data_IF_411982298001
#
_entry.id   IF_411982298001
#
_cell.length_a   1.000
_cell.length_b   1.000
_cell.length_c   1.000
_cell.angle_alpha   90.00
_cell.angle_beta   90.00
_cell.angle_gamma   90.00
#
_symmetry.space_group_name_H-M   'P 1'
#
loop_
_entity.id
_entity.type
_entity.pdbx_description
1 polymer ?
#
# COMPACT_ATOMS: atom_id res chain seq x y z
N UNK A 1 23.86 20.33 73.66
CA UNK A 1 22.78 20.63 72.97
C UNK A 1 22.84 20.97 71.76
N UNK A 2 23.08 22.25 71.94
CA UNK A 2 22.56 22.96 70.71
C UNK A 2 23.76 22.96 69.47
N UNK A 3 25.38 21.80 69.38
CA UNK A 3 25.99 21.92 68.39
C UNK A 3 25.47 20.16 68.05
N UNK A 4 24.96 19.27 68.58
CA UNK A 4 24.71 18.31 68.34
C UNK A 4 23.30 18.43 66.99
N UNK A 5 22.68 19.38 67.91
CA UNK A 5 20.96 19.75 66.83
C UNK A 5 21.56 20.68 65.62
N UNK A 6 22.54 21.30 65.42
CA UNK A 6 22.95 22.05 64.32
C UNK A 6 23.74 21.08 64.00
N UNK A 7 24.39 20.19 63.80
CA UNK A 7 25.02 18.96 63.01
C UNK A 7 23.90 18.28 62.53
N UNK A 8 22.91 17.84 63.57
CA UNK A 8 21.62 16.64 62.81
C UNK A 8 21.11 17.42 61.63
N UNK A 9 20.51 19.04 61.78
CA UNK A 9 20.24 19.86 60.75
C UNK A 9 21.05 19.66 59.21
N UNK A 10 22.09 20.19 59.86
CA UNK A 10 22.83 20.04 58.58
C UNK A 10 22.93 19.04 57.53
N UNK A 11 23.36 17.69 58.17
CA UNK A 11 22.86 16.44 57.78
C UNK A 11 21.75 15.89 56.89
N UNK A 12 20.64 16.31 57.72
CA UNK A 12 19.24 16.46 57.12
C UNK A 12 19.15 17.08 55.33
N UNK A 13 20.11 18.67 55.62
CA UNK A 13 19.77 19.19 54.53
C UNK A 13 20.41 18.63 53.45
N UNK A 14 21.71 18.10 53.67
CA UNK A 14 22.65 17.29 52.41
C UNK A 14 21.99 16.25 51.81
N UNK A 15 21.39 15.48 53.10
CA UNK A 15 20.53 14.22 52.71
C UNK A 15 18.99 14.79 51.69
N UNK A 16 18.59 15.87 51.80
CA UNK A 16 17.66 16.60 50.85
C UNK A 16 17.89 16.57 49.65
N UNK A 17 19.22 17.35 49.78
CA UNK A 17 19.79 17.61 48.61
C UNK A 17 20.23 16.72 47.28
N UNK A 18 21.11 15.86 47.88
CA UNK A 18 20.86 14.22 47.43
C UNK A 18 20.33 13.83 46.75
N UNK A 19 18.85 13.37 47.12
CA UNK A 19 17.96 12.83 47.25
C UNK A 19 16.74 13.82 45.79
N UNK A 20 17.19 14.92 45.80
CA UNK A 20 16.46 15.98 44.60
C UNK A 20 17.52 16.07 43.86
N UNK A 21 18.99 16.47 43.93
CA UNK A 21 19.23 15.81 42.44
C UNK A 21 19.33 14.84 41.78
N UNK A 22 19.03 13.45 42.38
CA UNK A 22 19.01 12.11 41.93
C UNK A 22 17.55 12.24 41.75
N UNK A 23 16.33 12.42 41.41
CA UNK A 23 15.11 12.98 41.18
C UNK A 23 15.12 13.72 40.18
N UNK A 24 15.83 14.75 39.90
CA UNK A 24 16.20 15.08 38.72
C UNK A 24 16.98 14.82 37.47
N UNK A 25 18.10 13.74 37.69
CA UNK A 25 18.54 13.19 37.21
C UNK A 25 17.86 11.86 36.25
N UNK A 26 17.22 10.86 37.28
CA UNK A 26 15.86 10.25 37.04
C UNK A 26 15.38 10.74 35.88
N UNK A 27 14.28 11.61 36.11
CA UNK A 27 13.24 12.32 35.41
C UNK A 27 13.94 13.01 34.02
N UNK A 28 15.38 13.19 33.97
CA UNK A 28 15.81 14.03 32.90
C UNK A 28 16.71 12.48 31.81
N UNK A 29 16.48 11.71 32.28
CA UNK A 29 17.22 10.58 31.98
C UNK A 29 16.05 9.78 30.86
N UNK A 30 14.47 9.76 31.77
CA UNK A 30 13.12 9.16 31.43
C UNK A 30 12.76 10.34 30.02
N UNK A 31 12.79 11.44 30.35
CA UNK A 31 12.69 12.62 29.12
C UNK A 31 13.49 12.02 27.81
N UNK A 32 14.81 11.67 28.03
CA UNK A 32 15.69 11.42 27.27
C UNK A 32 15.28 10.37 25.92
N UNK A 33 14.03 9.18 26.74
CA UNK A 33 14.14 8.26 26.02
C UNK A 33 12.49 8.30 25.29
N UNK A 34 12.60 9.36 24.65
CA UNK A 34 11.84 9.84 23.52
C UNK A 34 12.26 9.62 21.99
N UNK A 35 12.67 7.94 22.00
CA UNK A 35 13.11 7.28 20.80
C UNK A 35 11.72 7.31 19.87
N UNK A 36 11.75 8.42 18.98
CA UNK A 36 11.09 8.50 18.00
C UNK A 36 11.12 7.03 17.49
N UNK A 37 10.09 5.70 17.85
CA UNK A 37 9.67 4.58 17.11
C UNK A 37 9.91 4.74 15.47
N UNK A 38 11.14 4.40 14.93
CA UNK A 38 11.23 4.34 13.39
C UNK A 38 10.28 3.46 13.20
N UNK A 39 9.46 4.13 12.17
CA UNK A 39 8.36 3.12 11.63
C UNK A 39 9.53 1.83 10.42
N UNK A 40 8.59 0.28 10.43
CA UNK A 40 8.79 -0.63 10.25
C UNK A 40 8.93 -0.44 8.30
N UNK A 41 9.83 -1.41 8.02
CA UNK A 41 9.88 -1.09 6.50
C UNK A 41 8.51 -1.15 5.75
N UNK A 42 7.90 -2.32 6.33
CA UNK A 42 6.72 -2.50 6.66
C UNK A 42 5.41 -1.28 6.61
N UNK A 43 5.38 -0.99 7.44
CA UNK A 43 4.82 0.20 7.54
C UNK A 43 4.95 1.44 6.93
N UNK A 44 6.14 1.52 6.34
CA UNK A 44 6.57 2.45 5.42
C UNK A 44 6.05 2.05 3.77
N UNK A 45 5.97 0.56 3.82
CA UNK A 45 5.62 0.57 2.34
C UNK A 45 3.87 0.09 2.37
N UNK A 46 2.73 0.69 3.35
CA UNK A 46 1.71 0.79 3.41
C UNK A 46 1.72 1.71 3.07
N UNK A 47 1.90 2.78 4.14
CA UNK A 47 1.66 3.94 3.80
C UNK A 47 2.11 4.81 2.64
N UNK A 48 3.42 4.42 1.79
CA UNK A 48 3.22 4.69 0.44
C UNK A 48 2.49 3.90 -0.64
N UNK A 49 1.96 3.21 -0.07
CA UNK A 49 0.89 2.21 -0.95
C UNK A 49 -0.03 2.83 -1.27
N UNK A 50 -1.04 3.43 0.13
CA UNK A 50 -2.11 4.03 0.40
C UNK A 50 -2.09 5.61 -1.03
N UNK A 51 -0.71 6.06 -0.48
CA UNK A 51 -0.64 7.46 -1.34
C UNK A 51 -0.73 6.94 -2.85
N UNK A 52 0.03 5.62 -3.51
CA UNK A 52 -0.24 5.52 -4.54
C UNK A 52 -1.18 4.85 -5.65
N UNK A 53 -2.07 4.50 -4.40
CA UNK A 53 -3.65 3.81 -5.49
C UNK A 53 -4.21 4.74 -6.26
N UNK A 54 -4.33 6.50 -6.20
CA UNK A 54 -4.83 7.16 -7.23
C UNK A 54 -4.33 7.12 -8.19
N UNK A 55 -2.88 6.94 -8.03
CA UNK A 55 -1.89 6.93 -9.41
C UNK A 55 -2.50 4.94 -10.25
N UNK A 56 -2.83 4.46 -9.70
CA UNK A 56 -3.01 3.13 -10.14
C UNK A 56 -4.17 2.53 -10.61
N UNK A 57 -4.95 3.84 -9.90
CA UNK A 57 -6.65 3.91 -10.57
C UNK A 57 -6.30 5.07 -11.77
N UNK A 58 -5.37 5.76 -12.46
CA UNK A 58 -5.43 6.50 -13.49
C UNK A 58 -4.84 5.33 -14.05
N UNK A 59 -3.97 4.54 -13.87
CA UNK A 59 -3.09 3.36 -15.01
C UNK A 59 -4.38 2.55 -15.36
N UNK A 60 -5.10 2.21 -14.66
CA UNK A 60 -5.93 1.38 -14.98
C UNK A 60 -7.23 2.13 -15.63
N UNK A 61 -7.42 2.87 -15.59
CA UNK A 61 -8.45 3.78 -16.06
C UNK A 61 -8.05 4.29 -17.25
N UNK A 62 -6.41 4.45 -18.15
CA UNK A 62 -6.27 4.87 -19.25
C UNK A 62 -6.10 3.76 -19.60
N UNK A 63 -5.61 2.63 -19.30
CA UNK A 63 -5.53 0.95 -20.03
C UNK A 63 -7.32 0.36 -20.76
N UNK A 64 -8.07 1.19 -20.13
CA UNK A 64 -10.03 0.47 -19.73
C UNK A 64 -10.27 1.70 -21.23
N UNK A 65 -9.73 1.22 -22.30
CA UNK A 65 -10.49 2.31 -23.76
C UNK A 65 -11.56 1.83 -24.03
N UNK A 66 -12.01 0.83 -23.04
CA UNK A 66 -13.90 -0.07 -23.09
C UNK A 66 -14.72 0.66 -22.72
N UNK A 67 -14.19 1.17 -21.31
CA UNK A 67 -15.13 1.66 -19.91
C UNK A 67 -15.65 0.69 -19.14
N UNK A 68 -14.78 -0.80 -19.49
CA UNK A 68 -15.38 -1.65 -18.81
C UNK A 68 -14.92 -1.81 -17.23
N UNK A 69 -14.50 -0.74 -16.60
CA UNK A 69 -14.22 -0.62 -15.33
C UNK A 69 -15.07 0.27 -14.55
N UNK A 70 -16.01 -0.38 -13.37
CA UNK A 70 -17.19 0.28 -12.78
C UNK A 70 -16.55 0.58 -11.78
N UNK A 71 -15.72 -0.95 -11.47
CA UNK A 71 -15.06 -0.09 -9.53
C UNK A 71 -14.11 -0.80 -10.01
N UNK A 72 -13.04 -0.12 -8.69
CA UNK A 72 -11.87 -0.71 -8.82
C UNK A 72 -11.97 -1.09 -6.84
N UNK A 73 -11.48 -2.66 -6.57
CA UNK A 73 -11.13 -2.38 -5.12
C UNK A 73 -9.83 -3.01 -4.98
N UNK A 74 -8.76 -2.39 -4.25
CA UNK A 74 -7.67 -2.69 -3.54
C UNK A 74 -8.00 -3.69 -1.96
N UNK A 75 -7.46 -4.76 -2.52
CA UNK A 75 -6.36 -5.81 -1.29
C UNK A 75 -5.92 -4.60 -0.16
N UNK A 76 -6.19 -5.25 1.23
CA UNK A 76 -6.05 -4.78 2.11
C UNK A 76 -3.82 -5.16 2.11
N UNK A 77 -3.90 -6.17 1.91
CA UNK A 77 -2.45 -6.50 2.00
C UNK A 77 -1.44 -5.68 1.09
N UNK A 78 -0.51 -5.47 1.49
CA UNK A 78 0.56 -4.80 0.97
C UNK A 78 1.60 -5.63 1.37
N UNK A 79 2.57 -6.03 0.43
CA UNK A 79 3.68 -7.12 0.01
C UNK A 79 4.59 -6.62 -0.36
N UNK A 80 6.35 -6.31 0.04
CA UNK A 80 7.23 -6.51 -0.36
C UNK A 80 7.77 -7.90 -0.85
N UNK A 81 8.22 -7.67 -1.77
CA UNK A 81 9.41 -9.08 -2.86
C UNK A 81 10.69 -8.64 -2.37
N UNK A 82 11.25 -9.83 -3.08
CA UNK A 82 12.44 -9.76 -2.55
C UNK A 82 13.56 -9.13 -3.25
N UNK A 83 13.23 -8.67 -3.99
CA UNK A 83 13.55 -7.34 -5.16
C UNK A 83 13.47 -6.16 -4.11
N UNK A 84 12.69 -6.12 -3.33
CA UNK A 84 12.24 -4.39 -2.49
C UNK A 84 11.31 -3.91 -3.08
N UNK A 85 10.30 -4.42 -4.35
CA UNK A 85 9.43 -4.03 -5.03
C UNK A 85 7.99 -4.17 -4.08
N UNK A 86 7.39 -3.02 -3.89
CA UNK A 86 6.14 -2.89 -3.29
C UNK A 86 4.74 -3.22 -3.78
N UNK A 87 4.29 -4.35 -3.34
CA UNK A 87 3.24 -4.91 -4.29
C UNK A 87 2.03 -4.54 -4.13
N UNK A 88 0.90 -3.85 -4.68
CA UNK A 88 -0.24 -3.76 -4.74
C UNK A 88 -1.02 -4.63 -5.40
N UNK A 89 -2.07 -5.02 -4.49
CA UNK A 89 -3.24 -6.16 -5.17
C UNK A 89 -4.70 -5.70 -5.08
N UNK A 90 -5.35 -5.92 -6.24
CA UNK A 90 -6.75 -5.55 -6.51
C UNK A 90 -7.30 -6.31 -7.30
N UNK A 91 -9.03 -6.27 -7.41
CA UNK A 91 -9.48 -6.56 -9.04
C UNK A 91 -10.75 -5.62 -8.91
N UNK A 92 -11.12 -5.81 -9.92
CA UNK A 92 -12.38 -4.53 -10.66
C UNK A 92 -13.64 -5.61 -10.74
N UNK A 93 -15.02 -4.92 -10.56
CA UNK A 93 -16.04 -4.67 -10.56
C UNK A 93 -16.37 -5.93 -9.47
N UNK A 94 -15.68 -6.24 -8.81
CA UNK A 94 -16.45 -7.58 -7.66
C UNK A 94 -15.85 -8.65 -8.61
N UNK A 95 -15.12 -9.29 -9.38
CA UNK A 95 -14.67 -10.08 -10.06
C UNK A 95 -13.18 -10.61 -9.41
N UNK A 96 -13.01 -10.99 -7.98
CA UNK A 96 -11.30 -11.08 -7.63
C UNK A 96 -10.70 -12.41 -8.32
N UNK A 97 -11.49 -13.76 -8.94
CA UNK A 97 -11.15 -14.49 -9.33
C UNK A 97 -10.78 -14.27 -10.77
N UNK A 98 -11.30 -13.72 -11.60
CA UNK A 98 -10.64 -13.48 -13.19
C UNK A 98 -10.80 -11.76 -13.51
N UNK A 99 -10.95 -10.93 -12.85
CA UNK A 99 -10.63 -9.20 -12.92
C UNK A 99 -9.48 -9.15 -11.81
N UNK A 100 -8.29 -9.76 -11.75
CA UNK A 100 -7.55 -9.17 -10.66
C UNK A 100 -6.84 -8.32 -11.21
N UNK A 101 -5.62 -7.45 -10.33
CA UNK A 101 -4.66 -6.86 -10.63
C UNK A 101 -3.54 -6.62 -9.89
N UNK A 102 -2.31 -6.46 -10.56
CA UNK A 102 -1.19 -6.69 -9.35
C UNK A 102 -0.30 -5.05 -9.80
N UNK A 103 0.08 -4.11 -8.70
CA UNK A 103 0.63 -2.94 -9.46
C UNK A 103 2.39 -3.23 -8.57
N UNK A 104 3.34 -3.87 -9.27
CA UNK A 104 4.59 -3.48 -8.92
C UNK A 104 4.77 -1.62 -8.14
N UNK A 105 5.28 -1.20 -7.54
CA UNK A 105 5.89 -0.25 -7.10
C UNK A 105 7.44 -0.31 -6.43
N UNK A 106 7.71 1.24 -7.29
CA UNK A 106 9.50 1.63 -6.58
C UNK A 106 9.39 2.53 -5.59
N UNK A 107 9.66 2.79 -4.43
CA UNK A 107 9.64 3.67 -3.51
C UNK A 107 10.53 4.81 -3.81
N UNK A 108 11.45 4.60 -4.66
CA UNK A 108 12.33 5.65 -5.33
C UNK A 108 11.69 6.55 -6.71
N UNK A 109 10.91 6.28 -7.13
CA UNK A 109 10.68 6.42 -8.31
C UNK A 109 9.36 7.27 -8.05
N UNK A 110 8.22 7.18 -7.16
CA UNK A 110 7.22 7.65 -6.51
C UNK A 110 6.34 7.17 -7.83
N UNK A 111 6.71 6.32 -8.61
CA UNK A 111 5.33 5.96 -10.14
C UNK A 111 5.02 4.24 -10.07
N UNK A 112 4.12 4.03 -10.40
CA UNK A 112 3.87 2.61 -10.83
C UNK A 112 4.83 2.04 -11.83
N UNK A 113 5.76 1.21 -11.29
CA UNK A 113 7.08 0.23 -12.27
C UNK A 113 6.05 -0.45 -13.47
N UNK A 114 5.35 -1.04 -13.29
CA UNK A 114 4.41 -2.05 -14.12
C UNK A 114 3.01 -2.52 -13.33
N UNK A 115 2.16 -2.65 -14.26
CA UNK A 115 1.10 -3.56 -13.93
C UNK A 115 0.86 -4.95 -14.78
N UNK A 116 0.32 -5.96 -14.15
CA UNK A 116 -0.12 -7.29 -14.20
C UNK A 116 -1.35 -7.53 -14.08
N UNK A 117 -2.20 -8.32 -15.00
CA UNK A 117 -3.49 -8.64 -14.88
C UNK A 117 -3.89 -9.64 -15.15
N UNK A 118 -4.98 -10.62 -14.50
CA UNK A 118 -5.61 -12.19 -15.06
C UNK A 118 -5.52 -11.79 -16.43
N UNK A 119 -5.72 -12.73 -17.47
CA UNK A 119 -5.78 -13.30 -18.74
C UNK A 119 -7.02 -12.08 -18.97
N UNK A 120 -8.56 -12.70 -18.49
CA UNK A 120 -9.60 -12.74 -18.72
C UNK A 120 -9.73 -10.85 -18.50
N UNK A 121 -9.02 -10.12 -17.77
CA UNK A 121 -8.61 -8.61 -18.07
C UNK A 121 -8.07 -7.63 -18.72
N UNK A 122 -6.81 -8.93 -19.58
CA UNK A 122 -6.28 -8.12 -20.29
C UNK A 122 -7.03 -8.62 -21.36
N UNK A 123 -7.92 -9.09 -21.60
CA UNK A 123 -8.72 -9.42 -22.76
C UNK A 123 -9.53 -8.15 -23.09
N UNK A 124 -10.21 -7.58 -21.87
CA UNK A 124 -11.09 -6.66 -21.96
C UNK A 124 -10.42 -4.77 -22.09
N UNK A 125 -9.15 -4.86 -22.17
CA UNK A 125 -7.93 -3.67 -22.26
C UNK A 125 -7.33 -3.79 -23.63
N UNK A 126 -7.66 -5.17 -24.41
CA UNK A 126 -6.57 -5.52 -25.61
C UNK A 126 -7.71 -4.32 -26.90
N UNK A 127 -6.73 -4.10 -27.55
CA UNK A 127 -7.39 -2.72 -28.69
C UNK A 127 -7.34 -3.61 -29.82
N UNK A 128 -8.15 -4.17 -30.42
CA UNK A 128 -8.67 -5.33 -31.47
C UNK A 128 -8.09 -4.22 -32.33
N UNK A 129 -8.39 -3.46 -33.27
CA UNK A 129 -7.98 -2.25 -33.74
C UNK A 129 -6.26 -1.84 -34.56
N UNK A 130 -5.61 -3.05 -33.34
CA UNK A 130 -4.29 -3.15 -33.65
C UNK A 130 -3.82 -4.44 -34.61
N UNK A 131 -4.96 -4.97 -34.48
CA UNK A 131 -4.75 -6.68 -34.80
C UNK A 131 -5.32 -6.33 -36.49
N UNK A 132 -5.04 -7.82 -37.04
CA UNK A 132 -5.95 -8.57 -38.15
C UNK A 132 -7.42 -8.33 -37.86
N UNK A 133 -7.83 -8.36 -38.34
CA UNK A 133 -9.52 -8.86 -38.08
C UNK A 133 -9.68 -10.12 -37.73
N UNK A 134 -9.21 -11.14 -38.58
CA UNK A 134 -9.17 -12.40 -38.36
C UNK A 134 -8.82 -13.05 -37.13
N UNK A 135 -7.81 -12.06 -36.35
CA UNK A 135 -7.06 -12.36 -34.95
C UNK A 135 -8.66 -12.52 -33.81
N UNK A 136 -9.08 -11.22 -33.98
CA UNK A 136 -10.19 -10.69 -33.02
C UNK A 136 -11.44 -11.71 -33.56
N UNK A 137 -11.71 -12.13 -34.66
CA UNK A 137 -12.67 -13.41 -34.96
C UNK A 137 -12.45 -14.98 -34.42
N UNK A 138 -10.72 -15.09 -34.54
CA UNK A 138 -10.43 -16.15 -34.32
C UNK A 138 -10.64 -16.19 -32.68
N UNK A 139 -10.34 -15.41 -31.70
CA UNK A 139 -10.29 -14.97 -30.40
C UNK A 139 -11.91 -15.18 -29.97
N UNK A 140 -12.76 -14.55 -30.54
CA UNK A 140 -14.41 -14.51 -30.65
C UNK A 140 -14.88 -16.09 -30.65
N UNK A 141 -14.41 -16.61 -31.46
CA UNK A 141 -15.01 -17.90 -32.17
C UNK A 141 -14.54 -19.33 -31.15
N UNK A 142 -13.59 -18.57 -30.24
CA UNK A 142 -12.87 -19.71 -29.32
C UNK A 142 -13.67 -19.74 -28.06
N UNK A 143 -13.87 -18.92 -27.56
CA UNK A 143 -14.98 -18.64 -27.02
C UNK A 143 -16.39 -19.65 -26.81
N UNK A 144 -16.83 -20.08 -25.46
CA UNK A 144 -18.44 -20.26 -25.62
C UNK A 144 -19.33 -19.08 -25.59
N UNK A 145 -20.36 -19.81 -26.63
CA UNK A 145 -21.40 -18.50 -26.79
C UNK A 145 -21.53 -17.30 -25.43
N UNK A 146 -21.88 -18.08 -24.14
CA UNK A 146 -22.38 -17.56 -22.94
C UNK A 146 -21.35 -16.50 -22.97
N UNK A 147 -20.18 -16.81 -22.91
CA UNK A 147 -18.44 -15.97 -22.89
C UNK A 147 -18.75 -14.98 -23.98
N UNK A 148 -19.07 -15.34 -24.99
CA UNK A 148 -18.87 -13.90 -26.59
C UNK A 148 -19.32 -12.88 -26.25
N UNK A 149 -20.94 -13.32 -26.01
CA UNK A 149 -22.03 -12.51 -25.77
C UNK A 149 -21.78 -11.88 -24.35
N UNK A 150 -21.07 -11.85 -23.53
CA UNK A 150 -20.71 -11.43 -22.25
C UNK A 150 -19.48 -10.77 -22.18
N UNK A 151 -18.86 -11.03 -23.30
CA UNK A 151 -17.33 -10.31 -23.63
C UNK A 151 -17.95 -9.05 -24.56
N UNK A 152 -18.33 -9.17 -25.35
CA UNK A 152 -18.70 -8.38 -26.55
C UNK A 152 -19.41 -7.06 -25.87
N UNK A 153 -20.64 -7.51 -24.61
CA UNK A 153 -21.03 -6.76 -23.84
C UNK A 153 -20.12 -5.82 -22.73
N UNK A 154 -19.14 -6.83 -22.72
CA UNK A 154 -17.88 -5.81 -21.37
C UNK A 154 -16.95 -4.76 -22.32
N UNK A 155 -16.73 -4.85 -23.64
CA UNK A 155 -15.94 -3.88 -24.21
C UNK A 155 -17.20 -3.10 -25.04
N UNK A 156 -18.87 -3.23 -25.13
CA UNK A 156 -19.44 -1.90 -25.63
C UNK A 156 -20.18 -2.51 -26.94
N UNK A 157 -19.66 -3.57 -27.30
CA UNK A 157 -20.24 -4.32 -29.08
C UNK A 157 -21.61 -5.18 -28.71
N UNK A 158 -21.86 -5.09 -29.50
CA UNK A 158 -23.33 -6.28 -29.69
C UNK A 158 -22.73 -6.97 -30.85
N UNK A 159 -23.54 -8.36 -30.67
CA UNK A 159 -23.02 -9.10 -32.31
C UNK A 159 -24.15 -8.90 -33.06
#
# INVERSE_FOLDING_TARGET
MKNTIKLLSVLVAVILVAVTSLIVQVNKHSQSNNAVKEKSDQEKAEEFAEKMKSKIEEDLRESDIHGFIKKITFKKQVTINPMGHIMIRGYINGEQERFSFEALLRDESGKVDSMSYDPDLSDRFENWDDFDPQVKEDFLNSLSKKEREQYLKDIGEKE
#
